data_IF_708966748592
#
_entry.id   IF_708966748592
#
_cell.length_a   1.000
_cell.length_b   1.000
_cell.length_c   1.000
_cell.angle_alpha   90.00
_cell.angle_beta   90.00
_cell.angle_gamma   90.00
#
_symmetry.space_group_name_H-M   'P 1'
#
loop_
_entity.id
_entity.type
_entity.pdbx_description
1 polymer ?
#
# COMPACT_ATOMS: atom_id res chain seq x y z
N UNK A 1 -5.58 31.66 0.33
CA UNK A 1 -6.23 30.79 0.02
C UNK A 1 -6.52 29.71 1.50
N UNK A 2 -7.82 29.84 1.41
CA UNK A 2 -8.72 28.85 2.79
C UNK A 2 -8.05 27.11 2.26
N UNK A 3 -7.24 26.90 3.45
CA UNK A 3 -6.82 25.64 3.37
C UNK A 3 -8.38 24.37 3.52
N UNK A 4 -8.92 23.70 2.62
CA UNK A 4 -9.65 22.37 2.69
C UNK A 4 -9.25 21.36 3.49
N UNK A 5 -9.71 20.72 4.72
CA UNK A 5 -9.20 20.04 5.98
C UNK A 5 -10.35 18.53 5.26
N UNK A 6 -9.80 17.25 5.14
CA UNK A 6 -10.92 16.36 4.84
C UNK A 6 -10.74 14.97 5.64
N UNK A 7 -11.30 14.48 5.80
CA UNK A 7 -11.22 13.28 7.10
C UNK A 7 -11.01 12.02 6.29
N UNK A 8 -9.95 11.36 6.19
CA UNK A 8 -10.15 10.16 5.71
C UNK A 8 -9.72 9.16 6.95
N UNK A 9 -10.36 7.97 6.60
CA UNK A 9 -10.62 6.74 7.32
C UNK A 9 -9.63 5.21 6.58
N UNK A 10 -9.09 5.09 7.12
CA UNK A 10 -8.13 3.92 6.90
C UNK A 10 -8.83 2.93 8.16
N UNK A 11 -10.06 2.00 6.60
CA UNK A 11 -10.80 1.19 7.38
C UNK A 11 -10.07 -0.31 7.37
N UNK A 12 -9.20 -1.17 8.59
CA UNK A 12 -8.55 -1.73 8.74
C UNK A 12 -8.94 -3.17 8.63
N UNK A 13 -8.36 -4.11 7.39
CA UNK A 13 -8.82 -5.75 7.32
C UNK A 13 -7.68 -6.00 8.10
N UNK A 14 -6.38 -5.60 7.89
CA UNK A 14 -5.82 -6.08 8.88
C UNK A 14 -4.86 -5.06 9.91
N UNK A 15 -4.66 -5.17 10.92
CA UNK A 15 -3.64 -3.64 11.65
C UNK A 15 -2.85 -2.90 11.13
N UNK A 16 -2.55 -1.69 10.96
CA UNK A 16 -1.33 -1.46 10.30
C UNK A 16 -0.12 -1.26 11.60
N UNK A 17 1.09 -1.71 10.55
CA UNK A 17 2.60 -1.52 11.40
C UNK A 17 3.65 0.08 10.24
N UNK A 18 3.61 0.72 10.96
CA UNK A 18 3.95 2.14 10.51
C UNK A 18 5.21 2.10 11.42
N UNK A 19 6.61 1.10 11.67
CA UNK A 19 7.23 0.61 12.27
C UNK A 19 8.45 1.97 11.77
N UNK A 20 8.98 2.70 12.29
CA UNK A 20 10.33 3.88 12.01
C UNK A 20 11.51 3.71 11.69
N UNK A 21 12.77 4.18 11.69
CA UNK A 21 13.39 4.33 11.31
C UNK A 21 14.68 3.07 12.27
N UNK A 22 13.70 2.71 13.28
CA UNK A 22 14.38 1.72 14.46
C UNK A 22 13.18 0.46 14.00
N UNK A 23 12.60 0.67 13.30
CA UNK A 23 11.60 -0.61 13.33
C UNK A 23 10.88 -0.81 14.46
N UNK A 24 10.70 0.53 15.31
CA UNK A 24 9.38 0.51 16.12
C UNK A 24 8.22 0.93 16.07
N UNK A 25 7.10 0.18 16.75
CA UNK A 25 5.83 0.96 15.81
C UNK A 25 4.96 1.71 17.37
N UNK A 26 5.71 2.46 17.91
CA UNK A 26 4.77 2.95 18.90
C UNK A 26 3.83 4.23 18.84
N UNK A 27 3.44 4.64 17.62
CA UNK A 27 2.29 5.36 17.33
C UNK A 27 2.01 5.02 15.58
N UNK A 28 0.75 5.52 15.49
CA UNK A 28 0.66 5.64 13.71
C UNK A 28 1.29 6.97 13.23
N UNK A 29 2.44 6.94 12.24
CA UNK A 29 3.14 7.78 11.45
C UNK A 29 2.45 8.31 10.66
N UNK A 30 2.00 10.12 10.45
CA UNK A 30 1.73 10.36 9.09
C UNK A 30 2.71 10.68 7.82
N UNK A 31 4.20 10.81 8.45
CA UNK A 31 4.73 10.20 7.26
C UNK A 31 4.93 8.98 6.53
N UNK A 32 4.50 7.87 7.47
CA UNK A 32 4.12 6.56 6.75
C UNK A 32 3.11 6.57 6.12
N UNK A 33 1.91 7.18 6.12
CA UNK A 33 0.47 7.02 5.82
C UNK A 33 1.18 8.13 4.00
N UNK A 34 1.34 9.44 4.49
CA UNK A 34 2.10 10.08 3.34
C UNK A 34 2.83 9.40 2.21
N UNK A 35 4.02 8.55 2.73
CA UNK A 35 4.20 7.88 1.76
C UNK A 35 3.53 6.48 1.37
N UNK A 36 2.43 5.93 1.67
CA UNK A 36 1.51 5.06 1.44
C UNK A 36 0.62 5.64 0.08
N UNK A 37 0.01 6.86 0.61
CA UNK A 37 -0.34 7.84 -0.29
C UNK A 37 -0.31 8.34 -1.59
N UNK A 38 1.47 8.49 -1.59
CA UNK A 38 2.18 8.98 -2.51
C UNK A 38 2.39 7.77 -3.67
N UNK A 39 2.67 6.64 -2.62
CA UNK A 39 2.95 5.34 -3.80
C UNK A 39 1.56 4.72 -4.22
N UNK A 40 0.68 4.83 -3.89
CA UNK A 40 -0.59 4.51 -4.43
C UNK A 40 -1.48 5.63 -5.70
N UNK A 41 -1.30 6.76 -5.07
CA UNK A 41 -1.35 7.82 -6.23
C UNK A 41 0.00 7.75 -7.54
N UNK A 42 0.75 7.52 -7.47
CA UNK A 42 1.61 7.37 -8.49
C UNK A 42 0.87 5.95 -9.65
N UNK A 43 0.77 5.03 -8.32
CA UNK A 43 0.12 3.76 -9.08
C UNK A 43 -1.64 3.97 -9.77
N UNK A 44 -1.72 4.98 -9.22
CA UNK A 44 -2.96 5.31 -10.23
C UNK A 44 -2.81 6.78 -10.95
N UNK A 45 -1.62 7.83 -11.14
CA UNK A 45 -1.77 8.75 -12.26
C UNK A 45 -0.92 7.89 -12.81
N UNK A 46 -0.25 6.22 -13.35
CA UNK A 46 0.24 5.42 -14.17
C UNK A 46 -0.53 5.19 -14.35
N UNK A 47 -1.70 3.98 -14.06
CA UNK A 47 -2.37 3.06 -14.59
C UNK A 47 -3.59 3.42 -15.35
N UNK A 48 -4.29 4.59 -14.72
CA UNK A 48 -5.36 5.14 -14.90
C UNK A 48 -5.23 6.24 -15.93
N UNK A 49 -4.67 7.45 -15.45
CA UNK A 49 -4.35 8.21 -16.21
C UNK A 49 -3.46 7.94 -16.97
N UNK A 50 -2.45 7.04 -17.53
CA UNK A 50 -1.87 6.90 -18.13
C UNK A 50 -0.71 8.12 -18.67
N UNK A 51 -0.36 8.41 -17.73
CA UNK A 51 0.76 9.95 -17.79
C UNK A 51 2.16 9.28 -17.09
N UNK A 52 2.98 9.79 -17.35
CA UNK A 52 4.53 9.99 -16.75
C UNK A 52 4.01 10.13 -15.13
N UNK A 53 5.54 9.53 -14.64
CA UNK A 53 5.31 9.73 -13.21
C UNK A 53 7.09 9.64 -13.09
N UNK A 54 7.17 9.90 -11.74
CA UNK A 54 8.81 10.28 -10.76
C UNK A 54 9.83 9.08 -11.46
N UNK A 55 11.00 9.30 -11.86
CA UNK A 55 12.09 8.73 -12.02
C UNK A 55 12.15 8.09 -10.53
N UNK A 56 12.66 6.59 -10.43
CA UNK A 56 13.00 6.36 -9.07
C UNK A 56 14.24 6.23 -9.55
N UNK A 57 14.99 6.19 -8.96
CA UNK A 57 17.17 5.83 -8.53
C UNK A 57 16.80 4.09 -8.35
N UNK A 58 18.06 3.34 -8.49
CA UNK A 58 18.49 2.03 -8.09
C UNK A 58 18.05 1.36 -6.96
N UNK A 59 17.45 2.40 -5.74
CA UNK A 59 16.95 1.75 -4.36
C UNK A 59 15.35 1.15 -4.82
N UNK A 60 14.88 2.08 -6.17
CA UNK A 60 13.31 2.02 -6.12
C UNK A 60 12.56 3.60 -5.17
N UNK A 61 12.93 4.44 -5.59
CA UNK A 61 13.16 5.68 -4.49
C UNK A 61 12.19 6.80 -5.65
N UNK A 62 11.78 7.74 -5.06
CA UNK A 62 11.62 9.00 -6.33
C UNK A 62 12.90 9.79 -6.13
N UNK A 63 13.56 10.28 -7.09
CA UNK A 63 14.66 10.92 -7.02
C UNK A 63 14.96 12.18 -7.82
N UNK A 64 13.44 12.62 -8.19
CA UNK A 64 13.56 13.94 -8.62
C UNK A 64 13.60 15.03 -7.87
N UNK A 65 14.54 16.40 -8.49
CA UNK A 65 14.87 17.72 -7.88
C UNK A 65 14.49 18.43 -8.24
N UNK A 66 13.84 19.46 -8.50
CA UNK A 66 13.45 20.25 -8.99
C UNK A 66 14.02 21.66 -8.87
N UNK A 67 15.28 21.69 -8.54
CA UNK A 67 16.52 22.59 -8.91
C UNK A 67 17.35 22.05 -9.60
N UNK A 68 17.79 20.56 -9.72
CA UNK A 68 17.99 20.01 -11.07
C UNK A 68 17.37 20.43 -12.43
N UNK A 69 15.76 20.70 -12.25
CA UNK A 69 15.04 20.70 -13.27
C UNK A 69 14.94 22.08 -13.86
N UNK A 70 15.07 22.90 -12.86
CA UNK A 70 15.04 24.31 -12.91
C UNK A 70 16.55 24.97 -13.34
N UNK A 71 17.01 24.46 -14.00
CA UNK A 71 18.95 24.68 -14.53
C UNK A 71 19.33 25.90 -14.30
N UNK A 72 18.69 27.37 -15.43
CA UNK A 72 18.56 28.22 -15.48
C UNK A 72 18.68 28.88 -14.57
N UNK A 73 17.30 28.86 -13.37
CA UNK A 73 17.24 30.32 -12.89
C UNK A 73 16.31 29.17 -11.83
N UNK A 74 16.51 29.85 -10.34
CA UNK A 74 15.41 29.01 -9.55
C UNK A 74 14.18 28.92 -9.64
N UNK A 75 13.54 28.27 -9.39
CA UNK A 75 12.13 28.04 -9.25
C UNK A 75 11.20 29.89 -8.97
N UNK A 76 11.97 29.99 -8.16
CA UNK A 76 10.81 30.98 -6.86
C UNK A 76 11.08 32.54 -8.07
N UNK A 77 12.10 32.59 -9.16
CA UNK A 77 12.19 33.49 -9.64
C UNK A 77 11.08 33.48 -11.21
N UNK A 78 10.84 32.40 -11.60
CA UNK A 78 10.49 31.61 -12.65
C UNK A 78 9.25 32.06 -12.74
N UNK A 79 8.68 31.22 -11.08
CA UNK A 79 7.25 32.03 -10.54
C UNK A 79 6.61 32.98 -10.63
N UNK A 80 7.64 33.98 -9.85
CA UNK A 80 7.38 35.33 -10.13
C UNK A 80 7.78 35.86 -11.64
N UNK A 81 8.24 35.76 -12.52
CA UNK A 81 7.76 36.10 -13.20
C UNK A 81 6.45 35.54 -13.73
N UNK A 82 5.82 34.65 -13.83
CA UNK A 82 4.64 33.90 -14.22
C UNK A 82 3.32 34.82 -13.59
N UNK A 83 4.03 35.57 -12.22
CA UNK A 83 2.74 35.88 -11.78
C UNK A 83 2.71 37.36 -12.14
N UNK A 84 3.87 38.45 -12.21
CA UNK A 84 4.13 39.32 -12.51
C UNK A 84 3.29 39.99 -14.22
N UNK A 85 3.73 38.70 -15.40
CA UNK A 85 3.68 39.29 -16.28
C UNK A 85 1.85 38.67 -16.89
N UNK A 86 1.07 37.80 -16.59
CA UNK A 86 0.20 37.40 -16.33
C UNK A 86 -0.79 38.34 -15.61
N UNK A 87 -2.06 39.10 -15.92
CA UNK A 87 -2.62 39.70 -14.77
C UNK A 87 -3.38 38.45 -14.27
N UNK A 88 -3.17 37.96 -13.01
CA UNK A 88 -3.40 37.02 -12.39
C UNK A 88 -4.81 36.81 -12.09
N UNK A 89 -5.55 36.74 -12.74
CA UNK A 89 -6.93 36.43 -12.71
C UNK A 89 -7.27 35.45 -11.38
N UNK A 90 -6.48 34.29 -12.01
CA UNK A 90 -7.19 32.96 -11.46
C UNK A 90 -6.02 32.48 -10.17
N UNK A 91 -6.53 31.72 -9.45
CA UNK A 91 -6.03 30.79 -8.34
C UNK A 91 -4.91 30.89 -8.00
N UNK A 92 -3.99 31.09 -6.98
CA UNK A 92 -2.52 31.03 -6.87
C UNK A 92 -2.05 29.56 -6.97
N UNK A 93 -2.76 28.55 -6.87
CA UNK A 93 -2.21 27.31 -6.76
C UNK A 93 -2.39 26.52 -8.35
N UNK A 94 -2.99 27.07 -9.10
CA UNK A 94 -3.33 26.97 -10.50
C UNK A 94 -2.27 27.24 -10.79
N UNK A 95 -1.98 28.84 -10.92
CA UNK A 95 -1.22 29.35 -11.60
C UNK A 95 0.71 28.61 -11.21
N UNK A 96 0.74 28.56 -10.20
CA UNK A 96 2.04 27.54 -9.15
C UNK A 96 2.25 26.25 -10.01
N UNK A 97 0.77 25.31 -10.42
CA UNK A 97 0.90 24.05 -10.84
C UNK A 97 1.57 24.30 -12.06
N UNK A 98 1.07 25.16 -13.13
CA UNK A 98 1.46 25.60 -14.72
C UNK A 98 2.83 26.09 -14.71
N UNK A 99 3.53 26.65 -13.48
CA UNK A 99 5.08 26.94 -13.87
C UNK A 99 5.56 25.45 -13.41
N UNK A 100 5.10 24.73 -12.74
CA UNK A 100 5.46 22.93 -12.33
C UNK A 100 5.29 22.38 -13.80
N UNK A 101 4.30 22.39 -14.21
CA UNK A 101 3.87 21.91 -15.55
C UNK A 101 4.85 22.23 -16.46
N UNK A 102 5.32 23.05 -17.05
CA UNK A 102 6.08 24.57 -18.04
C UNK A 102 7.47 23.40 -17.69
N UNK A 103 8.15 23.11 -16.30
CA UNK A 103 9.15 22.88 -15.80
C UNK A 103 9.26 21.02 -16.19
N UNK A 104 7.84 20.63 -16.48
CA UNK A 104 7.81 19.24 -16.58
C UNK A 104 7.97 18.03 -15.27
N UNK A 105 7.80 18.92 -14.45
CA UNK A 105 7.78 18.27 -12.71
C UNK A 105 6.47 17.08 -12.72
N UNK A 106 6.77 15.93 -12.41
CA UNK A 106 5.50 14.91 -12.68
C UNK A 106 4.68 15.50 -11.20
N UNK A 107 3.35 15.09 -11.53
CA UNK A 107 2.33 15.19 -10.83
C UNK A 107 2.24 14.76 -9.64
N UNK A 108 2.81 13.40 -9.16
CA UNK A 108 3.32 13.01 -8.09
C UNK A 108 4.01 13.57 -7.21
N UNK A 109 5.14 14.41 -7.93
CA UNK A 109 6.08 15.37 -7.14
C UNK A 109 5.43 16.80 -7.09
N UNK A 110 4.59 17.06 -7.81
CA UNK A 110 3.64 18.52 -7.56
C UNK A 110 3.02 18.73 -6.21
N UNK A 111 2.20 17.38 -6.23
CA UNK A 111 1.31 17.59 -4.77
C UNK A 111 2.13 17.23 -3.30
N UNK A 112 3.05 15.80 -3.62
CA UNK A 112 3.40 14.92 -2.41
C UNK A 112 5.11 15.49 -2.21
N UNK A 113 5.39 16.35 -2.81
CA UNK A 113 6.65 16.78 -2.77
C UNK A 113 7.69 16.25 -3.18
N UNK A 114 8.59 17.15 -3.50
CA UNK A 114 10.31 16.12 -3.88
C UNK A 114 11.28 16.80 -3.11
N UNK A 115 12.54 16.46 -3.57
CA UNK A 115 13.99 17.35 -3.50
C UNK A 115 13.76 19.26 -3.33
N UNK A 116 13.83 19.98 -3.27
CA UNK A 116 13.53 21.20 -3.66
C UNK A 116 12.11 21.72 -3.84
N UNK A 117 10.95 21.55 -3.26
CA UNK A 117 9.65 21.04 -3.30
C UNK A 117 8.89 20.72 -2.34
N UNK A 118 8.05 22.00 -1.83
CA UNK A 118 7.23 21.44 -0.58
C UNK A 118 6.09 20.44 -0.84
N UNK A 119 5.69 19.68 -0.09
CA UNK A 119 4.15 19.02 -0.61
C UNK A 119 3.07 20.10 -0.13
N UNK A 120 1.69 19.84 -1.46
CA UNK A 120 0.75 20.44 -1.30
C UNK A 120 -0.07 19.77 -0.31
N UNK A 121 0.08 18.46 0.40
CA UNK A 121 -0.97 18.05 1.02
C UNK A 121 0.07 17.69 2.46
N UNK A 122 -1.31 18.03 3.69
CA UNK A 122 -0.47 17.94 5.00
C UNK A 122 -1.62 16.45 5.61
N UNK A 123 -0.84 16.04 6.33
CA UNK A 123 -1.28 14.82 6.99
C UNK A 123 -1.20 15.15 8.63
N UNK A 124 -2.61 14.89 9.16
CA UNK A 124 -2.56 14.38 10.74
C UNK A 124 -3.00 13.47 11.00
N UNK A 125 -2.34 12.58 12.00
CA UNK A 125 -2.85 11.25 12.26
C UNK A 125 -3.51 11.89 13.46
N UNK A 126 -5.01 11.11 13.83
CA UNK A 126 -6.01 10.85 14.90
C UNK A 126 -5.31 9.71 15.87
N UNK A 127 -5.39 9.66 17.04
CA UNK A 127 -5.18 8.35 17.92
C UNK A 127 -6.41 7.83 17.27
N UNK A 128 -5.46 6.40 17.41
CA UNK A 128 -6.10 5.03 16.38
C UNK A 128 -6.33 4.32 17.69
N UNK A 129 -6.76 3.00 17.58
CA UNK A 129 -7.35 1.91 18.75
C UNK A 129 -5.92 0.95 18.41
N UNK A 130 -5.16 1.05 19.55
CA UNK A 130 -4.33 0.51 19.98
C UNK A 130 -4.13 -0.77 19.85
N UNK A 131 -3.80 -2.30 18.92
CA UNK A 131 -4.08 -3.64 19.74
C UNK A 131 -2.32 -4.00 19.87
N UNK A 132 -2.80 -4.95 21.36
CA UNK A 132 -1.42 -5.37 21.86
C UNK A 132 -1.11 -6.36 20.80
N UNK A 133 -0.05 -6.81 20.72
CA UNK A 133 0.05 -8.21 20.03
C UNK A 133 1.24 -8.51 20.44
N UNK A 134 0.85 -10.33 21.00
CA UNK A 134 1.50 -10.16 21.58
C UNK A 134 2.63 -11.76 20.97
N UNK A 135 3.62 -11.99 21.16
CA UNK A 135 4.95 -13.36 20.53
C UNK A 135 3.89 -14.68 20.67
N UNK A 136 3.53 -14.84 22.02
CA UNK A 136 3.05 -16.34 22.51
C UNK A 136 1.72 -16.42 21.78
N UNK A 137 1.04 -15.62 21.06
CA UNK A 137 -0.17 -15.79 20.68
C UNK A 137 0.19 -15.77 19.27
N UNK A 138 1.24 -16.46 18.26
CA UNK A 138 1.54 -16.33 17.02
C UNK A 138 1.69 -18.27 16.85
N UNK A 139 1.12 -18.71 15.66
CA UNK A 139 2.00 -19.66 15.31
C UNK A 139 2.75 -19.76 13.97
N UNK A 140 3.60 -20.00 14.37
CA UNK A 140 5.11 -20.43 13.35
C UNK A 140 4.94 -21.45 12.47
N UNK A 141 4.19 -22.37 12.71
CA UNK A 141 4.06 -23.82 11.68
C UNK A 141 2.94 -24.00 11.45
N UNK A 142 2.80 -23.10 10.41
CA UNK A 142 1.24 -23.46 9.77
C UNK A 142 1.70 -22.83 8.70
N UNK A 143 0.57 -23.29 7.23
CA UNK A 143 0.04 -24.65 7.00
C UNK A 143 0.94 -25.49 7.30
N UNK A 144 2.01 -25.82 6.88
CA UNK A 144 2.96 -26.72 7.08
C UNK A 144 3.82 -26.85 8.06
N UNK A 145 5.17 -27.30 7.93
CA UNK A 145 6.68 -27.70 8.71
C UNK A 145 7.59 -26.25 8.22
N UNK A 146 6.36 -25.10 7.45
CA UNK A 146 7.15 -24.10 7.54
C UNK A 146 7.44 -23.38 9.24
N UNK A 147 8.68 -22.56 9.29
CA UNK A 147 9.00 -22.51 10.45
C UNK A 147 9.69 -20.71 9.63
N UNK A 148 8.49 -19.74 10.38
CA UNK A 148 8.33 -18.51 10.34
C UNK A 148 9.14 -17.55 11.42
N UNK A 149 9.81 -18.35 12.76
CA UNK A 149 9.86 -17.81 13.88
C UNK A 149 10.80 -16.89 13.38
N UNK A 150 11.99 -17.68 12.98
CA UNK A 150 13.46 -16.59 13.14
C UNK A 150 12.94 -15.28 12.31
N UNK A 151 12.26 -15.22 10.89
CA UNK A 151 12.03 -13.75 10.41
C UNK A 151 10.94 -13.01 11.14
N UNK A 152 9.97 -13.74 11.65
CA UNK A 152 8.87 -12.76 12.26
C UNK A 152 9.89 -12.49 13.59
N UNK A 153 10.58 -12.92 14.60
CA UNK A 153 11.60 -12.30 15.78
C UNK A 153 12.39 -11.33 15.42
N UNK A 154 13.02 -11.45 14.24
CA UNK A 154 13.88 -10.51 13.49
C UNK A 154 13.50 -9.23 13.44
N UNK A 155 12.23 -9.16 12.77
CA UNK A 155 11.68 -7.66 12.23
C UNK A 155 10.57 -7.36 12.69
N UNK A 156 9.33 -8.27 13.41
CA UNK A 156 8.78 -7.53 14.38
C UNK A 156 8.78 -7.21 15.86
N UNK A 157 9.22 -8.30 16.19
CA UNK A 157 9.90 -8.06 17.74
C UNK A 157 11.32 -7.83 18.07
N UNK A 158 11.72 -8.24 17.19
CA UNK A 158 13.84 -7.61 17.59
C UNK A 158 13.55 -8.15 19.43
N UNK A 159 13.51 -8.96 19.52
CA UNK A 159 13.88 -9.68 21.42
C UNK A 159 12.95 -9.44 22.04
N UNK A 160 11.95 -8.73 21.84
CA UNK A 160 10.75 -8.05 22.35
C UNK A 160 10.05 -9.16 22.90
N UNK A 161 8.75 -9.13 23.31
CA UNK A 161 7.90 -10.27 23.47
C UNK A 161 6.33 -9.43 23.10
N UNK A 162 5.98 -8.28 22.85
CA UNK A 162 4.96 -7.71 22.34
C UNK A 162 5.41 -6.75 21.04
N UNK A 163 4.51 -6.33 20.62
CA UNK A 163 4.33 -5.32 19.42
C UNK A 163 2.97 -4.49 19.46
N UNK A 164 3.10 -3.38 19.22
CA UNK A 164 1.66 -2.33 18.78
C UNK A 164 1.26 -2.48 17.72
N UNK A 165 0.30 -2.72 17.05
CA UNK A 165 -0.93 -2.17 15.99
C UNK A 165 -1.75 -1.30 16.12
N UNK A 166 -2.10 -0.95 15.15
CA UNK A 166 -3.39 0.46 15.03
C UNK A 166 -4.62 -0.30 13.88
N UNK A 167 -5.98 -0.44 14.82
CA UNK A 167 -6.83 -0.74 13.86
C UNK A 167 -7.73 0.44 13.51
N UNK A 168 -8.37 0.23 12.45
CA UNK A 168 -9.23 1.76 12.08
C UNK A 168 -8.82 3.14 12.24
N UNK A 169 -7.66 3.43 11.47
CA UNK A 169 -6.93 4.80 11.13
C UNK A 169 -7.56 5.75 10.95
N UNK A 170 -7.68 6.89 11.62
CA UNK A 170 -8.09 8.15 10.89
C UNK A 170 -7.67 9.32 10.95
N UNK A 171 -7.56 9.65 9.79
CA UNK A 171 -6.01 11.18 9.60
C UNK A 171 -7.07 11.99 8.70
N UNK A 172 -6.34 13.62 9.15
CA UNK A 172 -6.81 14.40 8.37
C UNK A 172 -5.99 15.05 7.55
N UNK A 173 -6.60 15.11 5.96
CA UNK A 173 -6.00 15.68 4.93
C UNK A 173 -5.96 17.00 4.85
N UNK A 174 -5.26 17.64 5.50
CA UNK A 174 -4.87 19.27 4.59
C UNK A 174 -4.72 19.63 3.15
N UNK A 175 -5.27 20.44 2.22
CA UNK A 175 -4.85 20.55 1.15
C UNK A 175 -5.75 22.06 0.68
N UNK A 176 -5.08 22.62 -0.68
CA UNK A 176 -6.08 23.68 -1.29
C UNK A 176 -7.15 22.93 -1.81
N UNK A 177 -8.31 23.86 -1.94
CA UNK A 177 -9.40 23.62 -2.97
C UNK A 177 -9.07 22.86 -4.68
N UNK A 178 -7.75 23.61 -5.05
CA UNK A 178 -7.56 23.36 -6.47
C UNK A 178 -6.48 21.86 -6.00
N UNK A 179 -5.92 21.86 -5.39
CA UNK A 179 -5.35 20.40 -5.36
C UNK A 179 -6.22 19.23 -5.00
N UNK A 180 -7.29 19.26 -4.43
CA UNK A 180 -8.74 18.44 -3.87
C UNK A 180 -9.28 17.96 -5.33
N UNK A 181 -9.68 19.32 -5.77
CA UNK A 181 -10.78 18.80 -7.05
C UNK A 181 -10.30 18.34 -8.27
N UNK A 182 -8.83 18.79 -8.35
CA UNK A 182 -8.24 18.21 -10.03
C UNK A 182 -7.65 17.28 -9.91
N UNK A 183 -6.97 16.56 -8.22
CA UNK A 183 -5.96 15.14 -8.22
C UNK A 183 -6.55 14.65 -7.23
N UNK A 184 -6.92 14.90 -6.34
CA UNK A 184 -7.17 14.15 -5.06
C UNK A 184 -8.46 13.11 -5.19
N UNK A 185 -9.55 14.06 -5.28
CA UNK A 185 -10.68 13.67 -4.85
C UNK A 185 -10.61 12.47 -5.95
N UNK A 186 -10.84 12.51 -7.22
CA UNK A 186 -10.96 11.45 -8.34
C UNK A 186 -10.48 9.94 -7.95
N UNK A 187 -8.85 10.38 -7.33
CA UNK A 187 -8.15 9.59 -6.82
C UNK A 187 -8.28 8.70 -5.44
N UNK A 188 -8.81 9.66 -4.40
CA UNK A 188 -10.14 8.69 -2.93
C UNK A 188 -10.96 8.15 -3.95
N UNK A 189 -11.77 8.61 -4.64
CA UNK A 189 -13.00 8.11 -4.88
C UNK A 189 -12.65 6.76 -5.82
N UNK A 190 -11.20 6.63 -6.68
CA UNK A 190 -11.24 5.31 -7.34
C UNK A 190 -10.61 4.24 -6.59
N UNK A 191 -9.80 4.84 -5.17
CA UNK A 191 -10.12 3.46 -4.42
C UNK A 191 -10.63 3.04 -2.80
N UNK A 192 -11.82 3.98 -3.26
CA UNK A 192 -12.81 4.26 -2.57
C UNK A 192 -13.76 1.95 -1.95
N UNK A 193 -13.48 1.47 -3.02
CA UNK A 193 -13.99 -0.01 -2.98
C UNK A 193 -13.05 -0.79 -3.15
N UNK A 194 -11.36 -0.52 -2.85
CA UNK A 194 -10.37 -1.23 -3.31
C UNK A 194 -9.63 -1.59 -2.07
N UNK A 195 -8.82 -2.70 -1.72
CA UNK A 195 -7.92 -2.98 -1.03
C UNK A 195 -6.62 -2.53 -1.64
N UNK A 196 -5.88 -1.96 -0.61
CA UNK A 196 -4.68 -0.94 -0.67
C UNK A 196 -3.67 -1.21 0.27
N UNK A 197 -2.70 -1.45 -0.02
CA UNK A 197 -1.53 -1.77 1.75
C UNK A 197 -1.10 -0.53 1.45
N UNK A 198 -1.12 -0.19 3.30
CA UNK A 198 -0.58 1.16 3.73
C UNK A 198 0.67 0.27 4.90
N UNK A 199 1.37 1.77 5.01
CA UNK A 199 2.09 1.43 6.54
C UNK A 199 3.79 0.36 5.61
N UNK A 200 4.55 0.00 6.68
CA UNK A 200 5.97 -0.40 6.48
C UNK A 200 6.25 -1.18 5.16
N UNK A 201 7.25 -1.66 4.74
CA UNK A 201 7.67 -2.11 3.42
C UNK A 201 8.03 -3.96 3.84
N UNK A 202 8.04 -4.09 5.37
CA UNK A 202 7.64 -5.23 5.99
C UNK A 202 6.25 -5.30 6.33
N UNK A 203 5.06 -6.15 5.62
CA UNK A 203 3.71 -5.61 6.35
C UNK A 203 3.61 -6.93 6.85
N UNK A 204 4.38 -8.26 6.72
CA UNK A 204 3.77 -9.01 7.47
C UNK A 204 2.28 -9.93 7.14
N UNK A 205 1.67 -9.08 6.40
CA UNK A 205 0.23 -9.10 6.23
C UNK A 205 -0.51 -8.31 6.74
N UNK A 206 0.19 -7.22 7.53
CA UNK A 206 -0.49 -6.09 8.33
C UNK A 206 -0.66 -4.88 7.32
N UNK A 207 -1.09 -3.98 7.32
CA UNK A 207 -1.96 -2.48 6.61
C UNK A 207 -2.74 -3.37 5.29
N UNK A 208 -3.67 -3.77 5.52
CA UNK A 208 -4.76 -4.37 4.18
C UNK A 208 -5.68 -3.17 4.67
N UNK A 209 -5.87 -2.01 3.92
CA UNK A 209 -6.99 -1.10 4.31
C UNK A 209 -8.22 -0.97 3.36
N UNK A 210 -9.42 -0.73 3.63
CA UNK A 210 -9.89 -0.22 2.16
C UNK A 210 -10.01 1.76 2.87
N UNK A 211 -9.91 2.59 1.95
CA UNK A 211 -9.54 3.79 2.11
C UNK A 211 -11.51 4.74 1.87
N UNK A 212 -11.84 5.58 2.86
CA UNK A 212 -13.16 5.70 2.95
C UNK A 212 -12.96 7.49 3.34
N UNK A 213 -13.49 8.69 2.72
CA UNK A 213 -14.33 9.89 2.52
C UNK A 213 -14.91 10.67 3.88
N UNK A 214 -14.69 10.96 4.67
CA UNK A 214 -16.10 11.39 5.52
C UNK A 214 -17.18 12.07 4.77
N UNK A 215 -17.97 11.61 4.61
CA UNK A 215 -19.80 12.68 3.53
C UNK A 215 -19.80 12.46 2.45
N UNK A 216 -18.63 11.16 1.96
CA UNK A 216 -19.11 10.57 0.44
C UNK A 216 -19.48 9.00 -0.14
N UNK A 217 -20.35 8.64 0.81
CA UNK A 217 -20.26 6.84 0.64
C UNK A 217 -22.24 6.99 0.51
N UNK A 218 -22.18 6.86 -0.44
CA UNK A 218 -23.39 6.19 -1.03
C UNK A 218 -23.32 5.29 -2.21
N UNK A 219 -23.09 3.90 -2.20
CA UNK A 219 -23.91 3.71 -3.58
C UNK A 219 -22.47 2.60 -4.43
N UNK A 220 -21.62 1.29 -3.52
CA UNK A 220 -21.73 -0.01 -4.61
C UNK A 220 -22.01 -1.01 -3.67
N UNK A 221 -23.08 -1.28 -4.05
CA UNK A 221 -23.78 -2.84 -3.30
C UNK A 221 -22.58 -4.45 -3.54
N UNK A 222 -22.07 -4.46 -2.77
CA UNK A 222 -21.28 -5.75 -3.13
C UNK A 222 -22.45 -7.04 -3.30
N UNK A 223 -22.70 -7.00 -4.59
CA UNK A 223 -23.47 -8.42 -5.06
C UNK A 223 -22.20 -9.78 -5.75
N UNK A 224 -22.03 -10.50 -5.04
CA UNK A 224 -22.44 -11.96 -5.19
C UNK A 224 -20.62 -12.64 -6.50
N UNK A 225 -20.07 -13.58 -6.06
CA UNK A 225 -19.11 -14.33 -6.55
C UNK A 225 -17.30 -13.70 -6.74
N UNK A 226 -16.38 -14.56 -5.79
CA UNK A 226 -15.17 -14.49 -5.90
C UNK A 226 -14.29 -13.77 -7.04
N UNK A 227 -14.84 -12.16 -7.23
CA UNK A 227 -13.93 -12.10 -8.31
C UNK A 227 -13.82 -10.64 -8.04
N UNK A 228 -13.03 -10.07 -7.18
CA UNK A 228 -12.60 -8.45 -7.04
C UNK A 228 -11.96 -8.05 -8.25
N UNK A 229 -12.79 -6.64 -8.41
CA UNK A 229 -11.69 -6.09 -9.48
C UNK A 229 -10.16 -6.12 -9.58
N UNK A 230 -10.08 -7.08 -10.88
CA UNK A 230 -8.77 -6.82 -11.55
C UNK A 230 -8.47 -5.62 -12.27
N UNK A 231 -8.05 -4.39 -11.75
CA UNK A 231 -7.00 -3.72 -13.07
C UNK A 231 -6.01 -4.63 -13.83
N UNK A 232 -4.94 -4.92 -14.71
CA UNK A 232 -4.46 -5.27 -15.54
C UNK A 232 -3.09 -5.76 -14.52
N UNK A 233 -2.79 -4.89 -13.65
CA UNK A 233 -1.93 -4.27 -12.53
C UNK A 233 -2.46 -5.15 -11.05
N UNK A 234 -3.31 -5.54 -10.85
CA UNK A 234 -3.49 -6.18 -9.76
C UNK A 234 -4.76 -7.17 -9.65
N UNK A 235 -4.39 -8.05 -9.09
CA UNK A 235 -5.40 -9.28 -9.05
C UNK A 235 -5.46 -9.53 -7.14
N UNK A 236 -6.96 -9.44 -7.09
CA UNK A 236 -7.35 -9.66 -5.27
C UNK A 236 -8.13 -11.02 -5.28
N UNK A 237 -7.71 -11.92 -4.60
CA UNK A 237 -8.45 -12.84 -4.31
C UNK A 237 -9.03 -12.92 -2.67
N UNK A 238 -10.41 -13.33 -2.30
CA UNK A 238 -10.43 -13.92 -1.28
C UNK A 238 -10.37 -15.28 -0.54
N UNK A 239 -9.56 -16.19 -0.09
CA UNK A 239 -9.85 -17.31 0.31
C UNK A 239 -10.59 -17.54 1.48
N UNK A 240 -11.66 -18.42 1.63
CA UNK A 240 -12.67 -18.47 2.62
C UNK A 240 -12.51 -19.87 3.50
N UNK A 241 -12.78 -19.89 4.61
CA UNK A 241 -12.93 -21.75 5.51
C UNK A 241 -11.60 -22.36 5.22
N UNK A 242 -10.56 -21.23 5.16
CA UNK A 242 -9.39 -22.11 5.45
C UNK A 242 -9.04 -23.17 7.10
N UNK A 243 -8.79 -24.30 6.64
CA UNK A 243 -8.54 -25.56 7.76
C UNK A 243 -7.49 -24.70 8.84
N UNK A 244 -8.09 -24.03 9.80
CA UNK A 244 -7.06 -23.81 10.93
C UNK A 244 -8.38 -23.83 11.97
N UNK A 245 -8.01 -24.39 13.01
CA UNK A 245 -8.46 -25.13 14.17
C UNK A 245 -7.65 -24.49 15.42
N UNK A 246 -6.31 -23.94 15.31
CA UNK A 246 -5.80 -23.60 16.12
C UNK A 246 -6.04 -22.47 17.21
N UNK A 247 -6.12 -22.04 18.24
CA UNK A 247 -6.28 -20.62 18.97
C UNK A 247 -5.04 -19.49 18.81
N UNK A 248 -3.89 -19.76 18.29
CA UNK A 248 -3.16 -18.68 17.90
C UNK A 248 -3.29 -18.14 16.04
N UNK A 249 -3.10 -16.73 16.41
CA UNK A 249 -2.86 -15.95 15.20
C UNK A 249 -2.14 -16.21 14.03
N UNK A 250 -2.09 -16.42 12.87
CA UNK A 250 -1.90 -16.93 11.70
C UNK A 250 -1.22 -15.27 10.99
N UNK A 251 -0.17 -15.30 10.99
CA UNK A 251 0.60 -14.01 10.17
C UNK A 251 0.56 -14.24 8.39
N UNK A 252 0.39 -13.31 7.56
CA UNK A 252 -0.10 -13.40 6.51
C UNK A 252 1.80 -13.86 6.10
N UNK A 253 2.77 -13.17 6.61
CA UNK A 253 3.79 -14.14 6.24
C UNK A 253 4.04 -15.29 6.42
N UNK A 254 3.43 -16.38 7.12
CA UNK A 254 3.17 -17.73 6.96
C UNK A 254 3.05 -18.65 5.33
N UNK A 255 1.83 -17.72 5.51
CA UNK A 255 0.77 -18.38 3.96
C UNK A 255 2.09 -17.55 2.48
N UNK A 256 2.31 -16.72 3.03
CA UNK A 256 3.43 -15.88 1.92
C UNK A 256 4.92 -16.78 1.55
N UNK A 257 5.21 -17.12 2.99
CA UNK A 257 6.24 -18.33 2.95
C UNK A 257 5.66 -19.59 3.12
N UNK A 258 4.91 -20.10 3.04
CA UNK A 258 4.00 -20.94 2.16
C UNK A 258 4.29 -21.48 0.82
N UNK A 259 3.67 -20.33 0.11
CA UNK A 259 3.36 -19.99 -1.27
C UNK A 259 4.97 -20.04 -1.90
N UNK A 260 6.11 -19.28 -1.07
CA UNK A 260 7.38 -19.51 -1.38
C UNK A 260 8.46 -20.74 -1.73
N UNK A 261 7.32 -21.55 -0.83
CA UNK A 261 7.91 -22.82 -0.57
C UNK A 261 7.44 -23.79 -1.88
N UNK A 262 6.27 -23.42 -2.18
CA UNK A 262 5.46 -24.21 -2.88
C UNK A 262 5.62 -24.18 -4.13
N UNK A 263 6.14 -22.78 -4.87
CA UNK A 263 7.25 -22.37 -6.33
C UNK A 263 8.40 -23.08 -6.15
N UNK A 264 9.40 -23.27 -5.34
CA UNK A 264 10.56 -23.82 -4.85
C UNK A 264 10.44 -25.31 -5.45
N UNK A 265 9.23 -25.74 -4.68
CA UNK A 265 9.09 -27.60 -4.96
C UNK A 265 8.57 -27.43 -6.73
N UNK A 266 8.09 -26.76 -7.30
CA UNK A 266 7.70 -26.29 -8.55
C UNK A 266 8.60 -26.20 -9.68
N UNK A 267 9.84 -26.34 -9.49
CA UNK A 267 11.02 -26.26 -10.14
C UNK A 267 11.25 -25.23 -10.86
N UNK A 268 10.54 -24.14 -10.44
CA UNK A 268 11.19 -22.62 -10.68
C UNK A 268 12.32 -22.02 -10.09
N UNK A 269 13.26 -21.24 -10.92
CA UNK A 269 14.59 -20.86 -11.12
C UNK A 269 14.73 -19.56 -9.72
N UNK A 270 15.64 -19.63 -9.11
CA UNK A 270 15.48 -18.62 -7.82
C UNK A 270 15.47 -16.95 -7.89
N UNK A 271 15.40 -16.63 -9.36
CA UNK A 271 15.43 -15.49 -9.73
C UNK A 271 13.80 -15.13 -9.83
N UNK A 272 13.26 -15.86 -10.07
CA UNK A 272 11.35 -16.03 -10.37
C UNK A 272 10.77 -15.55 -9.34
N UNK A 273 11.68 -16.23 -8.12
CA UNK A 273 10.68 -16.81 -6.99
C UNK A 273 10.86 -15.27 -6.44
N UNK A 274 12.46 -14.56 -6.53
CA UNK A 274 12.84 -13.67 -5.65
C UNK A 274 12.02 -12.36 -6.38
N UNK A 275 12.01 -12.53 -7.45
CA UNK A 275 10.99 -11.64 -8.52
C UNK A 275 9.57 -11.46 -7.94
N UNK A 276 9.17 -12.54 -7.64
CA UNK A 276 7.45 -13.14 -7.36
C UNK A 276 7.92 -12.20 -6.02
N UNK A 277 7.75 -13.03 -4.51
CA UNK A 277 8.18 -12.68 -3.41
C UNK A 277 9.07 -12.15 -2.62
N UNK A 278 9.71 -10.87 -3.40
CA UNK A 278 10.90 -9.79 -3.40
C UNK A 278 12.07 -10.41 -2.78
N UNK A 279 12.61 -9.63 -2.62
CA UNK A 279 14.11 -9.93 -1.98
C UNK A 279 15.24 -8.53 -1.58
N UNK A 280 15.69 -8.35 -0.90
CA UNK A 280 16.52 -7.17 -0.41
C UNK A 280 16.35 -6.03 -1.27
N UNK A 281 16.01 -4.84 -0.87
CA UNK A 281 15.83 -3.70 -1.42
C UNK A 281 14.36 -3.60 -3.28
N UNK A 282 14.22 -5.47 -3.30
CA UNK A 282 13.12 -5.55 -4.23
C UNK A 282 11.71 -5.47 -3.50
N UNK A 283 10.90 -4.60 -3.97
CA UNK A 283 9.50 -5.34 -2.92
C UNK A 283 8.95 -6.70 -3.75
N UNK A 284 8.16 -6.81 -2.76
CA UNK A 284 7.19 -7.87 -3.15
C UNK A 284 6.37 -8.16 -4.29
N UNK A 285 5.38 -8.69 -4.96
CA UNK A 285 4.47 -8.62 -6.02
C UNK A 285 3.57 -9.51 -5.58
N UNK A 286 3.67 -10.33 -4.75
CA UNK A 286 2.57 -11.26 -3.79
C UNK A 286 2.63 -10.62 -2.17
N UNK A 287 1.34 -10.06 -1.97
CA UNK A 287 0.91 -9.64 -0.62
C UNK A 287 0.50 -11.01 0.03
N UNK A 288 -0.26 -11.38 1.29
CA UNK A 288 -0.84 -12.58 1.99
C UNK A 288 -1.94 -11.54 3.24
N UNK A 289 -3.04 -10.99 3.66
CA UNK A 289 -2.82 -11.03 4.53
C UNK A 289 -3.26 -11.70 5.82
N UNK A 290 -3.43 -11.77 6.73
CA UNK A 290 -3.35 -12.55 8.36
C UNK A 290 -4.76 -13.21 7.99
N UNK A 291 -4.94 -14.18 8.75
CA UNK A 291 -5.75 -15.33 8.81
C UNK A 291 -6.45 -14.48 9.89
N UNK A 292 -8.02 -14.70 9.43
CA UNK A 292 -9.29 -13.15 9.53
C UNK A 292 -10.31 -14.38 9.92
N UNK A 293 -9.81 -14.60 11.47
CA UNK A 293 -10.71 -15.82 11.98
C UNK A 293 -12.15 -15.38 12.16
N UNK A 294 -12.46 -14.15 12.65
CA UNK A 294 -13.95 -13.35 12.58
C UNK A 294 -14.85 -13.46 11.13
N UNK A 295 -13.65 -13.14 10.26
CA UNK A 295 -14.21 -13.51 9.20
C UNK A 295 -14.22 -14.55 7.87
N UNK A 296 -14.63 -16.15 9.16
CA UNK A 296 -14.71 -17.47 8.11
C UNK A 296 -13.68 -18.24 8.23
N UNK A 297 -12.02 -17.63 8.68
CA UNK A 297 -11.22 -18.17 9.01
C UNK A 297 -10.49 -17.58 7.18
N UNK A 298 -10.88 -16.50 7.05
CA UNK A 298 -10.05 -16.46 5.35
C UNK A 298 -8.95 -15.59 5.52
N UNK A 299 -8.27 -15.17 4.09
CA UNK A 299 -7.08 -14.57 3.91
C UNK A 299 -7.93 -14.00 2.51
N UNK A 300 -7.17 -12.91 2.52
CA UNK A 300 -6.61 -12.07 1.34
C UNK A 300 -5.69 -12.18 0.73
N UNK A 301 -5.58 -12.48 -0.75
CA UNK A 301 -4.16 -12.60 -1.31
C UNK A 301 -4.53 -11.60 -2.55
N UNK A 302 -3.25 -10.30 -2.27
CA UNK A 302 -3.01 -9.74 -3.34
C UNK A 302 -2.06 -9.63 -4.33
N UNK A 303 -2.13 -9.65 -5.64
CA UNK A 303 -1.02 -9.74 -6.26
C UNK A 303 -0.81 -8.42 -7.39
N UNK A 304 0.04 -7.55 -6.98
CA UNK A 304 0.55 -6.21 -7.36
C UNK A 304 1.30 -6.42 -8.37
N UNK A 305 1.38 -6.18 -9.78
CA UNK A 305 2.21 -6.23 -10.45
C UNK A 305 2.40 -4.33 -10.54
N UNK A 306 3.56 -4.25 -9.80
CA UNK A 306 4.21 -2.91 -9.83
C UNK A 306 4.30 -2.75 -11.14
N UNK A 307 3.46 -1.39 -11.44
CA UNK A 307 3.43 -0.91 -13.07
C UNK A 307 4.86 -0.08 -13.37
N UNK A 308 5.62 -0.27 -12.68
CA UNK A 308 7.21 0.42 -12.39
C UNK A 308 8.60 -0.72 -12.84
N UNK A 309 7.70 -2.20 -12.56
CA UNK A 309 8.78 -3.36 -12.71
C UNK A 309 8.07 -4.16 -14.35
N UNK A 310 9.27 -4.50 -14.92
CA UNK A 310 9.58 -4.82 -15.99
C UNK A 310 8.85 -6.25 -16.44
N UNK A 311 8.78 -6.82 -15.05
CA UNK A 311 7.88 -8.26 -15.46
C UNK A 311 7.05 -8.40 -14.57
N UNK A 312 5.80 -8.24 -15.01
CA UNK A 312 4.34 -8.94 -14.04
C UNK A 312 4.31 -9.97 -14.14
N UNK A 313 3.51 -10.10 -13.07
CA UNK A 313 3.09 -11.71 -12.51
C UNK A 313 1.67 -12.20 -13.28
N UNK A 314 1.50 -12.65 -14.50
CA UNK A 314 0.23 -12.63 -15.29
C UNK A 314 -0.81 -13.56 -14.49
N UNK A 315 -1.75 -13.40 -14.96
CA UNK A 315 -3.36 -13.73 -13.93
C UNK A 315 -3.44 -15.53 -14.21
N UNK A 316 -2.56 -16.16 -14.96
CA UNK A 316 -2.81 -17.36 -14.56
C UNK A 316 -1.78 -18.01 -13.16
N UNK A 317 -0.57 -17.43 -13.38
CA UNK A 317 -0.17 -17.24 -12.26
C UNK A 317 -0.71 -17.40 -10.92
N UNK A 318 -1.29 -15.57 -10.82
CA UNK A 318 -2.38 -15.23 -9.84
C UNK A 318 -2.95 -16.74 -8.89
N UNK A 319 -3.93 -17.16 -10.19
CA UNK A 319 -4.63 -18.05 -10.28
C UNK A 319 -4.29 -19.27 -9.56
N UNK A 320 -2.81 -19.35 -9.52
CA UNK A 320 -2.04 -20.37 -9.24
C UNK A 320 -1.86 -20.33 -7.89
N UNK A 321 -1.18 -19.28 -7.27
CA UNK A 321 -1.23 -19.15 -5.97
C UNK A 321 -2.25 -18.94 -5.23
N UNK A 322 -3.54 -18.68 -5.97
CA UNK A 322 -4.73 -18.57 -5.14
C UNK A 322 -5.38 -19.89 -5.33
N UNK A 323 -4.94 -20.96 -6.04
CA UNK A 323 -5.47 -22.56 -6.06
C UNK A 323 -4.49 -22.96 -4.73
N UNK A 324 -3.36 -22.67 -4.66
CA UNK A 324 -2.48 -23.29 -3.82
C UNK A 324 -3.05 -23.11 -2.16
N UNK A 325 -3.48 -21.38 -2.07
CA UNK A 325 -4.20 -21.41 -0.50
C UNK A 325 -5.47 -22.17 -0.36
N UNK A 326 -5.99 -22.05 -1.77
CA UNK A 326 -7.48 -22.89 -1.31
C UNK A 326 -7.28 -24.29 -1.42
N UNK A 327 -6.11 -24.93 -1.62
CA UNK A 327 -5.85 -26.56 -1.06
C UNK A 327 -5.73 -26.42 0.42
N UNK A 328 -5.59 -25.19 1.13
CA UNK A 328 -5.75 -25.25 2.37
C UNK A 328 -7.26 -25.79 2.93
N UNK A 329 -8.35 -25.38 2.31
CA UNK A 329 -9.42 -25.76 2.57
C UNK A 329 -10.16 -27.03 3.20
N UNK A 330 -9.10 -27.80 2.11
CA UNK A 330 -10.02 -28.89 2.21
C UNK A 330 -9.16 -30.55 2.68
N UNK A 331 -8.32 -29.95 3.91
CA UNK A 331 -7.61 -31.15 4.35
C UNK A 331 -8.51 -31.77 5.67
N UNK A 332 -9.47 -31.49 6.00
CA UNK A 332 -10.70 -32.36 6.69
C UNK A 332 -11.63 -32.98 6.09
N UNK A 333 -12.21 -32.84 5.15
CA UNK A 333 -12.90 -33.91 3.71
C UNK A 333 -11.90 -35.30 3.81
N UNK A 334 -10.36 -35.41 3.31
CA UNK A 334 -9.78 -36.57 3.07
C UNK A 334 -9.87 -37.12 4.65
N UNK A 335 -10.02 -36.75 5.45
CA UNK A 335 -9.53 -37.61 6.92
C UNK A 335 -10.85 -38.10 7.33
N UNK A 336 -11.93 -37.64 6.67
CA UNK A 336 -13.73 -38.74 7.58
C UNK A 336 -14.01 -39.43 6.15
N UNK A 337 -12.79 -39.89 5.39
CA UNK A 337 -13.29 -40.95 4.62
C UNK A 337 -12.76 -42.48 4.53
#
# INVERSE_FOLDING_TARGET
MGKKEITVYLETITPLWTGDAWQENNKVRSSSILGGLRFWFSVYWKVVKREEIEKLNDDGVPAVNLEEIAKEEPFRVIALKHLQYKNVTNDFDEEIDKVLEELKLPVPSRIFGCTGWRSRVNIRTEPAEEKSFQKVNLEFKYPDDINSKFWINKNIFKEKNESKLYANVRFKLKTSQYWWENYLEEFFKFFSDKIVLMGGKASFGFGFVKMKVEGKDEGTTEQGKNKIVGFDNMYVYKAEKIDYNGSKDILGFNLKYYLRKKEKENIRNKQEIEEHFGKQKKASKVYVSNLLKEDNNSIYLVIFNNPFDINPIFKELAEEYFRVLEELRRREADKNV
#
